data_IF_647550396710
#
_entry.id   IF_647550396710
#
_cell.length_a   1.000
_cell.length_b   1.000
_cell.length_c   1.000
_cell.angle_alpha   90.00
_cell.angle_beta   90.00
_cell.angle_gamma   90.00
#
_symmetry.space_group_name_H-M   'P 1'
#
loop_
_entity.id
_entity.type
_entity.pdbx_description
1 polymer ?
#
# COMPACT_ATOMS: atom_id res chain seq x y z
N UNK A 1 -25.94 -2.93 -1.49
CA UNK A 1 -24.79 -3.48 -1.81
C UNK A 1 -23.53 -3.44 -1.84
N UNK A 2 -22.90 -1.85 -1.83
CA UNK A 2 -21.52 -2.36 -1.72
C UNK A 2 -21.10 -2.89 -0.20
N UNK A 3 -21.73 -1.56 0.73
CA UNK A 3 -21.96 -1.58 2.45
C UNK A 3 -22.76 -3.13 2.37
N UNK A 4 -23.59 -3.86 2.14
CA UNK A 4 -23.65 -5.48 2.41
C UNK A 4 -22.06 -6.21 2.08
N UNK A 5 -21.46 -6.31 1.25
CA UNK A 5 -20.20 -7.05 1.04
C UNK A 5 -19.05 -6.28 1.75
N UNK A 6 -19.22 -5.13 2.55
CA UNK A 6 -17.83 -4.76 2.51
C UNK A 6 -17.43 -6.47 4.06
N UNK A 7 -18.10 -6.02 4.46
CA UNK A 7 -17.88 -7.41 5.88
C UNK A 7 -16.81 -8.85 5.31
N UNK A 8 -17.89 -9.34 4.31
CA UNK A 8 -16.93 -10.14 3.30
C UNK A 8 -15.83 -10.06 2.84
N UNK A 9 -15.21 -8.98 1.95
CA UNK A 9 -14.43 -8.57 1.21
C UNK A 9 -13.37 -7.81 2.08
N UNK A 10 -13.68 -7.61 3.52
CA UNK A 10 -12.69 -7.59 4.43
C UNK A 10 -12.18 -8.68 5.25
N UNK A 11 -13.00 -9.72 5.35
CA UNK A 11 -12.21 -10.87 6.04
C UNK A 11 -11.61 -11.80 4.18
N UNK A 12 -11.46 -11.38 3.22
CA UNK A 12 -11.10 -11.51 2.03
C UNK A 12 -9.44 -11.21 2.05
N UNK A 13 -8.96 -10.08 2.78
CA UNK A 13 -8.40 -9.63 2.78
C UNK A 13 -7.26 -10.32 3.69
N UNK A 14 -7.70 -11.08 4.57
CA UNK A 14 -7.00 -11.76 6.03
C UNK A 14 -6.75 -12.74 5.33
N UNK A 15 -6.87 -13.42 3.78
CA UNK A 15 -6.25 -15.01 3.27
C UNK A 15 -5.04 -14.86 3.25
N UNK A 16 -4.26 -15.67 3.27
CA UNK A 16 -3.21 -16.21 2.49
C UNK A 16 -2.48 -16.24 1.16
N UNK A 17 -3.96 -16.58 0.47
CA UNK A 17 -3.53 -17.00 -0.98
C UNK A 17 -3.89 -15.35 -1.76
N UNK A 18 -2.80 -15.39 -2.82
CA UNK A 18 -2.29 -14.00 -3.40
C UNK A 18 -2.85 -13.28 -4.09
N UNK A 19 -3.78 -14.21 -5.06
CA UNK A 19 -4.90 -14.13 -5.85
C UNK A 19 -6.00 -13.98 -5.31
N UNK A 20 -6.82 -14.39 -4.26
CA UNK A 20 -7.40 -13.74 -3.12
C UNK A 20 -7.43 -12.52 -2.78
N UNK A 21 -6.39 -11.60 -2.14
CA UNK A 21 -5.96 -11.15 -1.60
C UNK A 21 -5.38 -10.19 -2.78
N UNK A 22 -5.05 -9.86 -3.77
CA UNK A 22 -5.36 -9.31 -5.08
C UNK A 22 -6.99 -8.55 -5.51
N UNK A 23 -7.55 -9.72 -5.29
CA UNK A 23 -9.07 -9.22 -6.32
C UNK A 23 -10.18 -8.43 -4.72
N UNK A 24 -9.95 -9.29 -3.63
CA UNK A 24 -10.29 -8.29 -2.45
C UNK A 24 -9.40 -7.11 -2.07
N UNK A 25 -8.76 -6.82 -2.23
CA UNK A 25 -8.00 -5.30 -1.85
C UNK A 25 -8.57 -4.31 -3.16
N UNK A 26 -8.52 -5.09 -4.69
CA UNK A 26 -9.19 -4.22 -5.79
C UNK A 26 -10.58 -3.85 -5.75
N UNK A 27 -11.13 -5.04 -4.93
CA UNK A 27 -12.79 -4.88 -4.62
C UNK A 27 -13.01 -3.52 -3.39
N UNK A 28 -11.98 -3.70 -2.35
CA UNK A 28 -12.10 -2.40 -1.77
C UNK A 28 -11.37 -1.04 -1.96
N UNK A 29 -10.89 -0.88 -2.83
CA UNK A 29 -10.90 -0.02 -3.43
C UNK A 29 -11.89 0.15 -4.33
N UNK A 30 -12.49 -0.02 -5.12
CA UNK A 30 -14.36 0.24 -5.40
C UNK A 30 -15.17 0.48 -4.19
N UNK A 31 -15.08 -0.04 -3.36
CA UNK A 31 -16.32 0.11 -2.67
C UNK A 31 -15.75 1.23 -1.73
N UNK A 32 -14.68 1.65 -1.53
CA UNK A 32 -14.34 3.01 -1.04
C UNK A 32 -14.62 4.11 -1.67
N UNK A 33 -14.42 4.08 -2.60
CA UNK A 33 -14.65 5.05 -4.03
C UNK A 33 -15.75 5.32 -4.15
N UNK A 34 -17.24 3.93 -4.27
CA UNK A 34 -18.38 4.04 -3.88
C UNK A 34 -19.08 4.66 -2.29
N UNK A 35 -18.11 3.94 -1.06
CA UNK A 35 -18.98 4.85 0.13
C UNK A 35 -17.89 4.73 0.64
N UNK A 36 -17.47 6.24 0.83
CA UNK A 36 -16.22 6.73 1.14
C UNK A 36 -15.78 6.31 2.91
N UNK A 37 -17.22 6.26 3.41
CA UNK A 37 -17.57 6.14 5.18
C UNK A 37 -16.92 4.44 5.51
N UNK A 38 -16.60 3.98 4.79
CA UNK A 38 -16.31 2.23 5.21
C UNK A 38 -14.59 2.39 5.22
N UNK A 39 -13.54 3.91 4.91
CA UNK A 39 -11.94 3.91 4.55
C UNK A 39 -11.66 3.30 5.80
N UNK A 40 -12.30 3.92 7.11
CA UNK A 40 -11.29 3.29 8.66
C UNK A 40 -11.64 2.20 8.53
N UNK A 41 -12.71 1.31 8.39
CA UNK A 41 -12.30 -0.47 8.40
C UNK A 41 -11.48 -0.54 7.16
N UNK A 42 -10.96 -0.14 6.63
CA UNK A 42 -9.72 -0.76 6.03
C UNK A 42 -8.25 -0.35 5.98
N UNK A 43 -7.99 0.40 7.06
CA UNK A 43 -6.79 1.04 8.04
C UNK A 43 -6.32 -0.35 8.16
N UNK A 44 -6.60 -0.62 8.90
CA UNK A 44 -5.78 -1.99 9.81
C UNK A 44 -5.62 -3.14 8.70
N UNK A 45 -6.32 -3.32 7.56
CA UNK A 45 -6.30 -4.44 6.99
C UNK A 45 -5.36 -4.13 6.05
N UNK A 46 -5.18 -2.50 5.90
CA UNK A 46 -3.98 -1.95 4.71
C UNK A 46 -2.69 -2.27 5.12
N UNK A 47 -2.18 -1.46 6.32
CA UNK A 47 -1.60 -1.96 7.54
C UNK A 47 -0.29 -3.10 7.35
N UNK A 48 -1.66 -4.07 7.47
CA UNK A 48 -1.58 -5.74 7.39
C UNK A 48 -0.68 -6.17 6.08
N UNK A 49 -1.33 -5.78 4.89
CA UNK A 49 -1.20 -5.56 3.66
C UNK A 49 0.38 -4.99 3.32
N UNK A 50 0.40 -4.28 3.75
CA UNK A 50 1.78 -3.43 3.42
C UNK A 50 3.09 -4.21 3.97
N UNK A 51 2.98 -5.19 4.25
CA UNK A 51 3.75 -6.54 4.75
C UNK A 51 4.05 -7.14 4.11
N UNK A 52 3.36 -7.08 3.22
CA UNK A 52 3.49 -8.77 2.42
C UNK A 52 4.50 -8.83 1.50
N UNK A 53 5.30 -9.85 1.34
CA UNK A 53 6.33 -10.07 0.77
C UNK A 53 5.79 -10.45 -1.18
N UNK A 54 4.60 -10.58 -1.27
CA UNK A 54 3.89 -10.94 -2.97
C UNK A 54 4.19 -9.39 -3.29
N UNK A 55 4.94 -9.29 -4.61
CA UNK A 55 4.74 -7.98 -5.44
C UNK A 55 3.65 -7.24 -5.93
N UNK A 56 2.73 -8.31 -6.17
CA UNK A 56 1.30 -8.09 -6.77
C UNK A 56 0.26 -7.76 -5.96
N UNK A 57 0.60 -8.08 -4.48
CA UNK A 57 -0.39 -7.79 -3.30
C UNK A 57 -0.02 -6.46 -2.39
N UNK A 58 1.58 -6.22 -2.67
CA UNK A 58 1.75 -5.00 -2.16
C UNK A 58 1.81 -3.75 -3.03
N UNK A 59 1.53 -3.89 -4.61
CA UNK A 59 1.36 -2.75 -5.50
C UNK A 59 -0.02 -2.48 -5.35
N UNK A 60 -1.19 -3.19 -4.92
CA UNK A 60 -2.43 -3.07 -5.10
C UNK A 60 -2.76 -2.71 -3.25
N UNK A 61 -2.16 -2.90 -2.41
CA UNK A 61 -2.12 -2.31 -0.92
C UNK A 61 -1.56 -1.14 -1.18
N UNK A 62 -0.72 -0.36 -1.61
CA UNK A 62 0.06 1.08 -1.77
C UNK A 62 -1.42 1.46 -2.39
N UNK A 63 -1.85 1.08 -3.49
CA UNK A 63 -2.74 1.27 -4.37
C UNK A 63 -3.76 2.21 -3.17
N UNK A 64 -4.37 1.27 -2.50
CA UNK A 64 -5.23 1.01 -1.59
C UNK A 64 -5.18 2.26 -0.43
N UNK A 65 -4.05 2.17 0.04
CA UNK A 65 -3.45 3.47 1.02
C UNK A 65 -2.93 4.85 0.58
N UNK A 66 -2.91 4.60 -0.97
CA UNK A 66 -2.92 6.18 -1.42
C UNK A 66 -4.19 6.67 -1.64
N UNK A 67 -5.17 6.04 -1.83
CA UNK A 67 -6.21 6.29 -1.89
C UNK A 67 -7.11 6.76 -0.51
N UNK A 68 -6.59 6.10 0.54
CA UNK A 68 -7.14 6.05 2.18
C UNK A 68 -6.50 7.56 2.63
N UNK A 69 -5.25 7.94 2.36
CA UNK A 69 -4.88 8.72 3.09
C UNK A 69 -5.36 10.18 1.86
N UNK A 70 -5.47 9.92 0.50
CA UNK A 70 -6.15 11.22 -0.19
C UNK A 70 -7.70 11.13 0.51
N UNK A 71 -8.62 9.92 1.39
CA UNK A 71 -9.75 10.22 1.22
C UNK A 71 -10.22 11.06 3.20
N UNK A 72 -9.37 10.69 3.48
CA UNK A 72 -9.41 10.86 5.19
C UNK A 72 -7.96 10.75 6.05
N UNK A 73 -8.08 12.38 6.50
CA UNK A 73 -6.52 12.62 7.02
C UNK A 73 -6.36 12.10 8.04
N UNK A 74 -6.97 11.57 9.15
CA UNK A 74 -6.33 11.05 10.06
C UNK A 74 -5.90 9.04 9.26
N UNK A 75 -6.35 8.69 8.85
CA UNK A 75 -5.69 7.53 7.79
C UNK A 75 -4.13 8.35 7.25
N UNK A 76 -4.27 9.17 6.83
CA UNK A 76 -2.75 9.74 6.57
C UNK A 76 -2.02 10.01 7.37
N UNK A 77 -2.37 10.26 9.06
CA UNK A 77 -1.59 10.32 10.17
C UNK A 77 -0.93 8.52 10.41
N UNK A 78 -2.18 7.80 10.64
CA UNK A 78 -1.88 6.50 10.89
C UNK A 78 -0.85 5.63 9.74
N UNK A 79 -0.68 6.30 8.85
CA UNK A 79 0.01 5.48 7.90
C UNK A 79 1.21 5.95 7.77
N UNK A 80 1.05 7.83 8.36
CA UNK A 80 2.43 8.55 8.61
C UNK A 80 3.79 7.09 9.78
N UNK A 81 3.19 7.52 10.68
CA UNK A 81 3.42 6.74 11.72
C UNK A 81 3.49 5.00 11.92
N UNK A 82 3.02 4.67 11.27
CA UNK A 82 2.90 3.57 11.20
C UNK A 82 3.93 2.49 9.70
N UNK A 83 3.33 3.22 9.07
CA UNK A 83 3.79 2.46 7.85
C UNK A 83 5.11 2.88 6.72
N UNK A 84 5.94 4.47 7.33
CA UNK A 84 6.83 5.10 6.49
C UNK A 84 8.03 4.27 6.49
N UNK A 85 8.25 3.63 8.04
CA UNK A 85 9.27 3.12 7.56
C UNK A 85 9.43 1.73 7.32
N UNK A 86 8.31 0.99 7.32
CA UNK A 86 7.86 -0.21 6.53
C UNK A 86 8.29 -0.13 5.15
N UNK A 87 7.95 0.73 4.16
CA UNK A 87 7.82 1.71 3.06
C UNK A 87 9.07 2.28 2.50
N UNK A 88 9.75 2.39 3.05
CA UNK A 88 11.47 2.68 3.34
C UNK A 88 12.01 1.78 3.13
N UNK A 89 11.59 0.57 3.52
CA UNK A 89 12.30 -0.90 3.92
C UNK A 89 12.22 -1.68 2.63
N UNK A 90 10.80 -1.20 2.10
CA UNK A 90 10.58 -2.16 0.82
C UNK A 90 11.19 -1.47 -0.27
N UNK A 91 11.21 -0.12 -0.60
CA UNK A 91 11.67 0.26 -1.14
C UNK A 91 13.49 0.10 -1.40
N UNK A 92 14.06 0.25 -0.53
CA UNK A 92 15.60 -0.87 0.07
C UNK A 92 15.51 -2.10 -0.90
N UNK A 93 14.65 -2.62 -0.31
CA UNK A 93 14.58 -4.23 -0.57
C UNK A 93 14.62 -4.41 -2.07
N UNK A 94 13.60 -3.88 -2.81
CA UNK A 94 12.98 -4.10 -4.50
C UNK A 94 14.55 -3.12 -5.15
N UNK A 95 15.15 -2.28 -4.84
CA UNK A 95 16.28 -1.04 -5.13
C UNK A 95 17.56 -2.09 -4.83
N UNK A 96 17.80 -2.91 -4.10
CA UNK A 96 19.02 -3.72 -4.13
C UNK A 96 19.02 -4.87 -3.73
N UNK A 97 17.84 -5.65 -3.70
CA UNK A 97 17.77 -7.04 -4.41
C UNK A 97 17.41 -7.11 -5.93
N UNK A 98 17.87 -6.78 -6.68
CA UNK A 98 17.55 -6.63 -8.29
C UNK A 98 16.93 -8.26 -8.95
N UNK A 99 17.27 -9.00 -8.30
CA UNK A 99 17.28 -10.44 -8.53
C UNK A 99 15.87 -10.99 -8.22
N UNK A 100 14.96 -10.62 -8.94
CA UNK A 100 13.53 -11.28 -8.71
C UNK A 100 12.68 -11.46 -10.55
N UNK A 101 13.40 -12.75 -11.12
CA UNK A 101 13.24 -13.12 -12.20
C UNK A 101 11.71 -13.35 -12.54
N UNK A 102 10.85 -12.93 -11.77
CA UNK A 102 9.58 -13.15 -12.24
C UNK A 102 8.74 -11.72 -12.03
N UNK A 103 9.63 -10.54 -11.79
CA UNK A 103 9.03 -8.99 -11.98
C UNK A 103 9.96 -8.60 -12.54
N UNK A 104 11.35 -9.09 -13.19
CA UNK A 104 12.39 -8.04 -14.01
C UNK A 104 11.51 -7.75 -15.12
N UNK A 105 11.77 -6.60 -15.39
CA UNK A 105 11.36 -5.77 -16.75
C UNK A 105 12.86 -5.31 -17.10
N UNK A 106 13.10 -5.93 -18.10
CA UNK A 106 14.57 -5.59 -19.07
C UNK A 106 15.81 -5.45 -17.76
N UNK A 107 15.83 -6.03 -16.90
CA UNK A 107 16.59 -5.58 -15.96
C UNK A 107 16.39 -5.15 -14.76
N UNK A 108 15.86 -4.44 -14.83
CA UNK A 108 15.02 -3.35 -13.73
C UNK A 108 13.80 -4.18 -12.97
N UNK A 109 14.06 -4.71 -11.56
CA UNK A 109 13.08 -5.48 -10.49
C UNK A 109 12.04 -4.45 -10.67
N UNK A 110 11.18 -4.72 -10.52
CA UNK A 110 9.57 -4.52 -10.48
C UNK A 110 9.73 -3.43 -10.56
N UNK A 111 9.17 -2.24 -11.87
CA UNK A 111 9.38 -0.92 -12.06
C UNK A 111 7.96 -0.72 -11.59
N UNK A 112 7.29 -1.33 -11.58
CA UNK A 112 5.29 -0.67 -11.30
C UNK A 112 5.03 -0.63 -9.83
N UNK A 113 6.27 -1.64 -9.00
CA UNK A 113 6.21 -1.51 -7.62
C UNK A 113 7.07 -0.10 -7.11
N UNK A 114 8.23 -0.18 -7.96
CA UNK A 114 9.07 0.78 -7.56
C UNK A 114 8.31 2.47 -8.13
N UNK A 115 7.33 2.67 -8.67
CA UNK A 115 6.49 3.99 -9.45
C UNK A 115 5.54 3.92 -8.43
N UNK A 116 4.76 3.11 -7.51
CA UNK A 116 3.47 3.06 -6.69
C UNK A 116 4.32 3.53 -5.31
N UNK A 117 5.04 2.79 -4.85
CA UNK A 117 5.83 3.10 -3.29
C UNK A 117 6.17 4.41 -3.91
N UNK A 118 7.10 5.45 -4.67
CA UNK A 118 7.84 6.65 -4.48
C UNK A 118 6.19 7.37 -4.95
N UNK A 119 5.33 7.14 -5.18
CA UNK A 119 4.10 8.13 -5.01
C UNK A 119 3.59 8.08 -4.26
N UNK A 120 3.23 6.90 -2.83
CA UNK A 120 2.89 6.73 -1.96
C UNK A 120 3.84 7.81 -0.82
N UNK A 121 5.42 7.65 -0.65
CA UNK A 121 5.64 7.98 0.04
C UNK A 121 5.78 9.72 -0.19
N UNK A 122 5.61 9.83 -1.34
CA UNK A 122 5.52 11.23 -1.81
C UNK A 122 4.03 12.29 -1.22
N UNK A 123 2.88 11.48 -1.01
CA UNK A 123 1.91 11.75 -0.34
C UNK A 123 2.09 11.53 1.33
N UNK A 124 2.71 10.55 1.90
CA UNK A 124 3.21 10.66 3.32
C UNK A 124 4.06 12.11 3.58
N UNK A 125 5.13 12.00 2.97
CA UNK A 125 6.18 13.23 3.25
C UNK A 125 5.58 14.84 2.79
N UNK A 126 3.86 14.61 1.84
CA UNK A 126 4.22 16.10 1.82
C UNK A 126 3.62 17.36 3.17
N UNK A 127 4.24 17.83 3.47
CA UNK A 127 3.74 18.64 4.36
C UNK A 127 4.38 17.86 5.95
N UNK A 128 4.92 17.12 5.95
CA UNK A 128 5.48 16.61 7.32
C UNK A 128 6.82 16.39 7.24
N UNK A 129 7.53 16.79 8.06
CA UNK A 129 8.95 17.11 8.00
C UNK A 129 9.79 16.06 8.65
N UNK A 130 8.86 15.00 10.04
CA UNK A 130 9.82 13.82 10.16
C UNK A 130 9.54 12.71 9.32
N UNK A 131 8.59 12.35 8.58
CA UNK A 131 8.16 11.75 7.23
C UNK A 131 9.36 11.93 6.27
N UNK A 132 9.32 13.15 5.99
CA UNK A 132 10.31 13.09 4.95
C UNK A 132 11.81 13.16 5.35
N UNK A 133 12.11 13.41 6.72
CA UNK A 133 13.30 13.11 7.16
C UNK A 133 14.05 11.42 7.18
N UNK A 134 12.92 10.98 7.84
CA UNK A 134 12.89 9.28 7.54
C UNK A 134 13.19 8.36 5.79
N UNK A 135 12.62 8.99 5.23
CA UNK A 135 12.79 9.25 3.37
C UNK A 135 14.15 9.68 2.84
N UNK A 136 14.64 10.60 3.69
CA UNK A 136 15.60 11.51 2.71
C UNK A 136 16.90 10.23 3.14
N UNK A 137 17.76 9.94 4.30
CA UNK A 137 18.54 8.62 4.71
C UNK A 137 18.06 7.32 3.38
N UNK A 138 17.28 7.36 2.46
CA UNK A 138 16.68 6.13 1.58
C UNK A 138 17.27 6.89 -0.23
N UNK A 139 16.24 7.89 -0.09
CA UNK A 139 16.30 8.64 -1.82
C UNK A 139 17.62 9.57 -1.80
N UNK A 140 18.40 9.98 -1.18
CA UNK A 140 19.68 10.73 -1.29
C UNK A 140 20.95 9.41 -1.23
#
# INVERSE_FOLDING_TARGET
MARDLAPEVERLLQFRDPNIQKKATLCSIRIVKKVPNLAENLVNPVVSLLKEKHHGVLLIAIQLCTNLCNLNEEALEIFRKECTEVLVKVLKDVVNNPYAPEYDVSGIADPFLHIRLLRLLRVLGHGDADANDSMNHILA
#
